data_IF_957933770707
#
_entry.id   IF_957933770707
#
_cell.length_a   1.000
_cell.length_b   1.000
_cell.length_c   1.000
_cell.angle_alpha   90.00
_cell.angle_beta   90.00
_cell.angle_gamma   90.00
#
_symmetry.space_group_name_H-M   'P 1'
#
loop_
_entity.id
_entity.type
_entity.pdbx_description
1 polymer ?
#
# COMPACT_ATOMS: atom_id res chain seq x y z
N UNK A 1 23.87 31.71 -13.11
CA UNK A 1 23.39 31.44 -11.40
C UNK A 1 22.80 29.93 -11.62
N UNK A 2 24.01 29.04 -10.88
CA UNK A 2 23.53 27.79 -11.26
C UNK A 2 22.86 27.09 -9.77
N UNK A 3 21.72 27.07 -9.83
CA UNK A 3 20.88 26.43 -9.09
C UNK A 3 20.84 25.06 -8.74
N UNK A 4 22.30 24.70 -7.99
CA UNK A 4 22.43 23.40 -7.31
C UNK A 4 20.99 22.96 -6.42
N UNK A 5 20.84 21.61 -7.20
CA UNK A 5 19.40 20.74 -6.79
C UNK A 5 20.26 19.90 -5.21
N UNK A 6 19.98 20.56 -4.01
CA UNK A 6 20.41 19.38 -3.02
C UNK A 6 19.35 17.98 -3.02
N UNK A 7 20.19 16.95 -3.90
CA UNK A 7 19.53 15.87 -3.62
C UNK A 7 19.40 15.63 -1.87
N UNK A 8 18.59 15.37 -1.48
CA UNK A 8 18.74 14.84 -0.39
C UNK A 8 18.19 13.48 -0.15
N UNK A 9 19.25 12.81 -0.30
CA UNK A 9 18.89 11.31 0.44
C UNK A 9 18.67 10.73 1.30
N UNK A 10 16.88 10.97 0.79
CA UNK A 10 15.86 9.75 1.99
C UNK A 10 16.55 8.56 2.26
N UNK A 11 16.97 8.77 3.51
CA UNK A 11 16.97 7.08 3.49
C UNK A 11 15.78 6.43 4.31
N UNK A 12 14.89 6.06 3.34
CA UNK A 12 13.44 5.48 3.88
C UNK A 12 13.74 3.83 4.58
N UNK A 13 14.13 3.89 5.97
CA UNK A 13 13.87 3.38 7.30
C UNK A 13 12.33 2.19 7.00
N UNK A 14 12.04 1.04 6.26
CA UNK A 14 10.51 0.53 6.70
C UNK A 14 11.16 -0.51 7.41
N UNK A 15 10.73 0.08 8.70
CA UNK A 15 10.94 -1.29 9.92
C UNK A 15 9.17 -1.27 9.89
N UNK A 16 8.82 -2.61 10.03
CA UNK A 16 7.33 -3.27 9.89
C UNK A 16 6.55 -3.40 11.35
N UNK A 17 6.15 -3.11 11.63
CA UNK A 17 5.08 -3.78 12.75
C UNK A 17 3.78 -4.62 12.16
N UNK A 18 3.58 -5.93 12.77
CA UNK A 18 2.86 -6.64 12.49
C UNK A 18 1.35 -6.27 12.19
N UNK A 19 1.17 -6.36 11.01
CA UNK A 19 -0.26 -5.92 10.16
C UNK A 19 -0.87 -7.24 10.34
N UNK A 20 -1.49 -7.09 11.45
CA UNK A 20 -2.72 -8.37 11.46
C UNK A 20 -3.82 -7.90 11.10
N UNK A 21 -4.85 -8.18 9.73
CA UNK A 21 -5.81 -7.88 8.86
C UNK A 21 -5.26 -7.76 8.24
N UNK A 22 -5.42 -8.05 6.77
CA UNK A 22 -5.66 -7.51 5.04
C UNK A 22 -5.75 -6.47 5.03
N UNK A 23 -5.05 -5.32 5.51
CA UNK A 23 -4.90 -4.08 4.69
C UNK A 23 -3.48 -3.62 4.48
N UNK A 24 -3.37 -2.92 3.46
CA UNK A 24 -1.62 -2.50 3.33
C UNK A 24 -1.41 -2.00 4.50
N UNK A 25 -0.06 -2.67 4.42
CA UNK A 25 0.96 -2.67 5.86
C UNK A 25 1.32 -0.94 5.92
N UNK A 26 1.98 -0.37 6.99
CA UNK A 26 2.62 0.88 6.90
C UNK A 26 3.37 1.19 6.28
N UNK A 27 3.67 2.36 5.89
CA UNK A 27 4.70 2.84 5.32
C UNK A 27 5.49 3.84 6.60
N UNK A 28 7.05 3.43 6.59
CA UNK A 28 7.82 4.64 7.80
C UNK A 28 7.94 5.60 6.93
N UNK A 29 8.03 6.95 7.58
CA UNK A 29 8.22 8.26 7.02
C UNK A 29 9.12 8.92 7.93
N UNK A 30 9.35 8.15 8.88
CA UNK A 30 10.74 9.29 9.72
C UNK A 30 11.70 10.55 9.33
N UNK A 31 11.80 11.29 9.59
CA UNK A 31 12.46 12.33 8.95
C UNK A 31 12.02 12.64 7.71
N UNK A 32 11.13 12.44 7.25
CA UNK A 32 10.82 13.10 5.80
C UNK A 32 10.11 14.59 5.90
N UNK A 33 10.85 15.51 5.46
CA UNK A 33 10.53 16.95 5.37
C UNK A 33 9.72 17.05 4.11
N UNK A 34 8.39 17.24 4.05
CA UNK A 34 7.51 17.83 3.19
C UNK A 34 7.79 19.39 2.96
N UNK A 35 7.98 20.09 1.17
CA UNK A 35 8.13 21.47 1.26
C UNK A 35 6.31 21.22 1.42
N UNK A 36 6.00 22.77 1.50
CA UNK A 36 4.80 23.48 1.27
C UNK A 36 4.36 23.46 -0.23
N UNK A 37 5.08 23.32 -1.09
CA UNK A 37 4.59 22.98 -2.48
C UNK A 37 4.46 21.55 -2.95
N UNK A 38 4.79 20.69 -1.94
CA UNK A 38 4.74 19.05 -2.45
C UNK A 38 3.13 17.97 -1.83
N UNK A 39 2.59 19.11 -0.76
CA UNK A 39 1.23 18.39 -0.81
C UNK A 39 0.87 16.91 -0.62
N UNK A 40 -0.28 16.42 -0.80
CA UNK A 40 -0.43 15.47 -1.05
C UNK A 40 -0.07 14.37 -2.29
N UNK A 41 0.30 15.22 -3.60
CA UNK A 41 1.23 14.72 -4.01
C UNK A 41 2.39 13.65 -3.47
N UNK A 42 3.11 14.70 -2.98
CA UNK A 42 4.09 13.90 -2.31
C UNK A 42 4.20 12.60 -1.28
N UNK A 43 2.85 12.77 -0.50
CA UNK A 43 2.39 11.16 -0.32
C UNK A 43 1.50 10.35 -0.84
N UNK A 44 1.22 10.60 -2.42
CA UNK A 44 1.15 10.00 -3.14
C UNK A 44 2.53 9.05 -3.61
N UNK A 45 3.56 10.06 -4.11
CA UNK A 45 4.40 9.32 -4.83
C UNK A 45 5.14 8.53 -3.83
N UNK A 46 5.35 8.90 -2.40
CA UNK A 46 5.93 7.76 -1.24
C UNK A 46 5.52 6.36 -1.29
N UNK A 47 3.69 6.66 -1.54
CA UNK A 47 3.20 5.64 -1.55
C UNK A 47 3.53 4.33 -2.88
N UNK A 48 3.24 5.24 -3.54
CA UNK A 48 3.58 4.69 -4.63
C UNK A 48 5.24 4.17 -5.19
N UNK A 49 5.91 4.17 -4.40
CA UNK A 49 7.55 3.91 -4.34
C UNK A 49 7.47 2.68 -3.20
N UNK A 50 6.84 3.56 -2.26
CA UNK A 50 6.97 2.00 -0.91
C UNK A 50 6.52 0.72 -1.82
N UNK A 51 5.50 0.96 -2.41
CA UNK A 51 4.75 -0.39 -3.05
C UNK A 51 5.11 -0.72 -4.69
N UNK A 52 5.80 -0.27 -5.25
CA UNK A 52 6.27 -0.30 -6.46
C UNK A 52 4.94 -0.20 -7.41
N UNK A 53 4.19 0.56 -7.22
CA UNK A 53 2.97 1.26 -8.10
C UNK A 53 1.42 0.29 -7.58
N UNK A 54 1.76 -0.79 -6.41
CA UNK A 54 0.73 -1.82 -6.75
C UNK A 54 -0.12 -1.52 -6.04
N UNK A 55 -1.01 -0.26 -5.67
CA UNK A 55 -1.83 0.48 -4.84
C UNK A 55 -2.86 0.81 -5.47
N UNK A 56 -4.28 1.07 -5.39
CA UNK A 56 -4.85 1.85 -5.47
C UNK A 56 -5.54 3.02 -5.30
N UNK A 57 -4.66 3.21 -5.15
CA UNK A 57 -4.70 5.08 -4.21
C UNK A 57 -4.29 5.83 -5.15
N UNK A 58 -5.54 6.92 -5.97
CA UNK A 58 -5.52 7.98 -6.91
C UNK A 58 -5.40 9.33 -6.07
N UNK A 59 -5.47 9.46 -5.34
CA UNK A 59 -5.56 10.81 -4.15
C UNK A 59 -5.81 10.72 -2.90
N UNK A 60 -5.22 11.80 -2.04
CA UNK A 60 -5.68 11.87 -0.78
C UNK A 60 -5.58 13.24 -0.63
N UNK A 61 -7.20 13.37 -0.12
CA UNK A 61 -7.03 14.85 0.22
C UNK A 61 -7.13 15.26 1.94
N UNK A 62 -6.59 16.35 2.47
CA UNK A 62 -6.38 16.55 3.51
C UNK A 62 -7.11 18.28 4.11
N UNK A 63 -7.15 17.96 5.19
CA UNK A 63 -7.73 19.24 5.99
C UNK A 63 -7.68 19.15 7.43
N UNK A 64 -7.29 20.82 7.97
CA UNK A 64 -7.49 21.53 7.08
C UNK A 64 -5.78 21.59 6.48
N UNK A 65 -5.74 22.32 5.42
CA UNK A 65 -4.61 22.49 4.66
C UNK A 65 -3.59 23.07 5.45
N UNK A 66 -2.32 22.17 5.49
CA UNK A 66 -1.68 22.82 5.89
C UNK A 66 -0.29 22.95 5.69
N UNK A 67 -0.56 22.50 4.22
CA UNK A 67 0.26 22.82 3.13
C UNK A 67 0.58 24.29 2.45
N UNK A 68 1.14 24.89 2.23
CA UNK A 68 0.90 26.07 1.86
C UNK A 68 1.33 27.52 3.18
N UNK A 69 0.84 26.78 4.05
CA UNK A 69 0.92 27.70 5.36
C UNK A 69 1.99 28.03 6.23
N UNK A 70 2.82 26.53 6.21
CA UNK A 70 3.66 26.27 6.87
C UNK A 70 5.36 26.13 6.21
N UNK A 71 6.20 26.56 6.17
CA UNK A 71 7.36 26.14 5.59
C UNK A 71 7.68 24.99 5.78
N UNK A 72 8.18 24.43 6.64
CA UNK A 72 8.13 22.90 6.69
C UNK A 72 7.46 21.88 7.29
N UNK A 73 7.45 21.09 7.06
CA UNK A 73 6.77 20.21 7.68
C UNK A 73 6.92 18.90 7.70
N UNK A 74 7.06 18.41 8.74
CA UNK A 74 7.52 16.80 9.17
C UNK A 74 6.35 15.80 9.42
N UNK A 75 6.59 14.68 8.48
CA UNK A 75 5.77 13.79 8.26
C UNK A 75 5.45 13.02 9.53
N UNK A 76 4.73 11.93 9.93
CA UNK A 76 4.00 10.91 10.88
C UNK A 76 5.45 10.22 10.64
N UNK A 77 5.70 9.46 11.75
CA UNK A 77 6.82 8.61 12.10
C UNK A 77 6.14 7.20 10.64
N UNK A 78 4.79 7.02 10.67
CA UNK A 78 4.26 5.99 10.01
C UNK A 78 2.99 6.67 9.26
N UNK A 79 2.92 5.99 7.99
CA UNK A 79 1.67 6.68 7.58
C UNK A 79 1.03 5.09 6.99
N UNK A 80 -0.13 4.88 7.55
CA UNK A 80 -1.27 3.72 7.14
C UNK A 80 -2.11 4.00 6.11
N UNK A 81 -1.79 3.38 4.59
CA UNK A 81 -3.21 3.74 3.78
C UNK A 81 -4.19 3.25 4.30
N UNK A 82 -5.32 4.05 4.19
CA UNK A 82 -7.04 4.53 4.84
C UNK A 82 -7.40 5.03 6.35
N UNK A 83 -6.29 5.47 6.71
CA UNK A 83 -6.33 6.12 8.09
C UNK A 83 -7.04 7.39 7.79
N UNK A 84 -8.09 7.30 8.78
CA UNK A 84 -9.15 8.83 8.59
C UNK A 84 -8.52 10.02 9.46
N UNK A 85 -6.67 9.91 9.69
CA UNK A 85 -6.32 11.30 10.26
C UNK A 85 -4.81 10.79 10.67
N UNK A 86 -4.41 11.82 10.49
CA UNK A 86 -2.50 11.56 10.87
C UNK A 86 -2.10 13.00 11.17
N UNK A 87 -0.95 12.76 12.43
CA UNK A 87 -0.94 14.40 12.63
C UNK A 87 0.79 14.33 12.44
N UNK A 88 0.78 15.71 11.97
CA UNK A 88 1.92 16.20 11.55
C UNK A 88 2.45 17.29 12.35
N UNK A 89 4.25 17.41 12.04
CA UNK A 89 4.89 18.34 13.26
C UNK A 89 5.36 19.54 12.62
N UNK A 90 4.38 21.13 12.08
CA UNK A 90 4.58 21.70 11.46
C UNK A 90 5.76 22.70 12.09
N UNK A 91 6.68 23.17 11.34
CA UNK A 91 7.79 24.72 11.82
C UNK A 91 6.91 25.82 11.68
N UNK A 92 6.34 26.95 12.61
CA UNK A 92 5.87 27.98 12.40
C UNK A 92 6.87 29.12 12.02
N UNK A 93 6.56 30.60 11.35
CA UNK A 93 7.49 31.31 11.10
C UNK A 93 8.01 31.74 12.62
N UNK A 94 7.89 31.55 13.41
CA UNK A 94 8.08 31.88 14.72
C UNK A 94 9.53 30.59 14.91
N UNK A 95 9.67 29.77 14.36
CA UNK A 95 10.31 28.50 14.46
C UNK A 95 9.90 27.87 15.20
N UNK A 96 8.84 27.97 16.00
CA UNK A 96 8.22 26.73 16.95
C UNK A 96 7.66 25.27 16.26
N UNK A 97 7.57 24.27 16.82
CA UNK A 97 7.30 23.09 16.13
C UNK A 97 6.04 23.18 16.94
N UNK A 98 4.85 22.56 16.22
CA UNK A 98 3.42 22.36 16.39
C UNK A 98 3.17 21.18 15.88
N UNK A 99 2.31 20.22 16.33
CA UNK A 99 1.58 18.90 16.29
C UNK A 99 0.22 19.76 15.52
N UNK A 100 -0.35 19.15 14.31
CA UNK A 100 -1.40 19.43 13.28
C UNK A 100 -1.93 18.03 13.25
N UNK A 101 -3.15 17.86 13.63
CA UNK A 101 -4.30 16.38 13.18
C UNK A 101 -4.52 16.79 11.95
N UNK A 102 -4.36 15.92 10.91
CA UNK A 102 -4.90 16.78 9.56
C UNK A 102 -5.74 15.01 9.41
N UNK A 103 -7.58 15.88 8.97
CA UNK A 103 -7.68 14.73 8.49
C UNK A 103 -7.78 14.20 7.35
N UNK A 104 -7.82 12.75 6.69
CA UNK A 104 -7.33 11.99 5.10
C UNK A 104 -8.16 11.62 4.67
N UNK A 105 -9.01 11.85 3.60
CA UNK A 105 -9.49 11.25 2.44
C UNK A 105 -9.09 10.64 1.48
N UNK A 106 -8.85 9.02 1.37
CA UNK A 106 -8.14 8.34 0.40
C UNK A 106 -9.20 7.96 -0.65
N UNK A 107 -8.88 8.54 -2.34
CA UNK A 107 -9.58 8.29 -3.16
C UNK A 107 -9.32 6.67 -3.85
N UNK A 108 -9.45 6.16 -3.91
CA UNK A 108 -9.15 4.82 -4.64
C UNK A 108 -9.84 4.19 -5.96
N UNK A 109 -9.41 3.62 -6.91
CA UNK A 109 -10.25 3.09 -7.74
C UNK A 109 -9.66 1.67 -7.71
N UNK A 110 -11.22 0.83 -7.83
CA UNK A 110 -11.54 -0.24 -7.04
C UNK A 110 -12.65 -1.15 -7.64
N UNK A 111 -12.48 -2.66 -7.87
CA UNK A 111 -12.99 -3.31 -8.49
C UNK A 111 -14.40 -3.59 -7.75
N UNK A 112 -15.62 -3.45 -8.59
CA UNK A 112 -16.89 -3.32 -7.52
C UNK A 112 -17.74 -4.19 -8.84
N UNK A 113 -18.45 -4.94 -7.76
CA UNK A 113 -19.57 -5.61 -8.30
C UNK A 113 -20.61 -4.94 -9.06
N UNK A 114 -20.98 -5.64 -10.66
CA UNK A 114 -21.55 -4.99 -11.42
C UNK A 114 -23.24 -5.12 -11.12
N UNK A 115 -23.17 -6.34 -10.70
CA UNK A 115 -24.62 -7.51 -10.71
C UNK A 115 -24.33 -8.10 -9.14
N UNK A 116 -25.48 -8.84 -8.62
CA UNK A 116 -25.01 -9.07 -7.63
C UNK A 116 -24.21 -10.83 -8.10
N UNK A 117 -23.28 -11.52 -7.31
CA UNK A 117 -22.73 -12.36 -6.90
C UNK A 117 -22.92 -13.41 -6.33
N UNK A 118 -23.73 -14.42 -5.88
CA UNK A 118 -24.01 -14.98 -5.49
C UNK A 118 -22.55 -16.04 -4.36
N UNK A 119 -22.78 -16.68 -3.18
CA UNK A 119 -21.88 -17.85 -2.68
C UNK A 119 -21.68 -18.56 -3.12
N UNK A 120 -20.04 -18.67 -3.96
CA UNK A 120 -19.64 -20.39 -4.41
C UNK A 120 -19.69 -19.98 -5.70
N UNK A 121 -20.60 -18.61 -5.93
CA UNK A 121 -20.31 -18.63 -8.01
C UNK A 121 -19.17 -18.23 -8.07
N UNK A 122 -18.70 -18.80 -9.50
CA UNK A 122 -17.23 -18.23 -10.61
C UNK A 122 -17.66 -16.46 -11.01
N UNK A 123 -16.65 -16.06 -10.60
CA UNK A 123 -16.37 -14.06 -10.48
C UNK A 123 -16.24 -14.41 -12.09
N UNK A 124 -17.11 -13.78 -13.18
CA UNK A 124 -17.07 -13.46 -14.54
C UNK A 124 -16.58 -12.46 -14.88
N UNK A 125 -16.00 -11.94 -15.79
CA UNK A 125 -15.62 -10.35 -16.26
C UNK A 125 -16.94 -9.44 -16.43
N UNK A 126 -18.00 -10.16 -16.87
CA UNK A 126 -19.08 -9.30 -17.03
C UNK A 126 -19.67 -8.89 -15.15
N UNK A 127 -19.67 -9.76 -14.32
CA UNK A 127 -20.23 -9.11 -13.03
C UNK A 127 -19.24 -8.04 -12.75
N UNK A 128 -17.86 -7.70 -12.90
CA UNK A 128 -17.43 -6.65 -12.26
C UNK A 128 -17.14 -5.12 -13.50
N UNK A 129 -16.49 -4.35 -12.19
CA UNK A 129 -17.11 -2.78 -13.05
C UNK A 129 -15.61 -1.91 -12.12
N UNK A 130 -14.96 -1.03 -12.61
CA UNK A 130 -14.46 -0.28 -11.73
C UNK A 130 -15.30 0.84 -11.38
N UNK A 131 -14.74 1.58 -10.12
CA UNK A 131 -15.19 2.71 -9.65
C UNK A 131 -14.28 3.27 -8.65
N UNK A 132 -14.25 4.58 -8.63
CA UNK A 132 -13.40 5.67 -7.63
C UNK A 132 -14.63 5.30 -6.48
N UNK A 133 -13.84 5.26 -5.14
CA UNK A 133 -14.18 4.80 -3.79
C UNK A 133 -13.71 5.75 -2.69
N UNK A 134 -14.43 6.23 -1.44
CA UNK A 134 -13.64 6.92 -0.47
C UNK A 134 -13.12 5.63 0.28
N UNK A 135 -11.55 5.11 0.18
CA UNK A 135 -11.25 4.03 0.81
C UNK A 135 -10.54 4.34 1.92
N UNK A 136 -11.52 2.97 2.96
CA UNK A 136 -11.34 2.97 4.76
C UNK A 136 -10.46 1.88 4.83
N UNK A 137 -9.28 2.02 5.76
CA UNK A 137 -8.67 0.90 5.98
C UNK A 137 -9.50 -0.26 6.99
N UNK A 138 -10.45 0.00 7.55
CA UNK A 138 -11.45 -1.09 7.68
C UNK A 138 -11.79 -1.87 6.35
N UNK A 139 -11.78 -1.28 5.27
CA UNK A 139 -12.53 -1.91 3.86
C UNK A 139 -11.42 -3.07 3.99
N UNK A 140 -10.29 -3.70 4.21
CA UNK A 140 -9.44 -4.34 4.28
C UNK A 140 -8.66 -4.25 2.34
N UNK A 141 -7.99 -5.13 2.42
CA UNK A 141 -7.21 -5.12 0.78
C UNK A 141 -8.21 -5.04 0.04
N UNK A 142 -8.91 -4.46 -1.01
CA UNK A 142 -9.63 -4.08 -2.00
C UNK A 142 -8.70 -4.57 -3.57
N UNK A 143 -9.13 -4.99 -4.37
CA UNK A 143 -8.50 -5.37 -5.78
C UNK A 143 -8.67 -3.86 -6.90
N UNK A 144 -7.49 -3.56 -7.23
CA UNK A 144 -7.68 -2.88 -8.74
C UNK A 144 -7.64 -3.04 -9.71
N UNK A 145 -7.47 -4.32 -10.14
CA UNK A 145 -7.56 -5.09 -11.08
C UNK A 145 -8.91 -6.01 -11.25
N UNK A 146 -9.77 -6.66 -12.13
CA UNK A 146 -10.52 -6.84 -12.41
C UNK A 146 -10.11 -8.35 -12.92
N UNK A 147 -9.24 -8.40 -13.42
CA UNK A 147 -8.23 -9.56 -14.10
C UNK A 147 -7.54 -10.87 -13.04
N UNK A 148 -7.52 -10.21 -11.81
CA UNK A 148 -7.11 -10.78 -10.79
C UNK A 148 -8.55 -11.82 -9.94
N UNK A 149 -9.53 -11.03 -10.34
CA UNK A 149 -11.18 -12.12 -9.68
C UNK A 149 -11.24 -12.65 -10.71
N UNK A 150 -11.16 -13.15 -12.15
CA UNK A 150 -11.87 -13.73 -12.44
C UNK A 150 -11.35 -14.87 -12.93
N UNK A 151 -12.16 -16.33 -12.41
CA UNK A 151 -12.36 -17.16 -12.51
C UNK A 151 -12.15 -17.81 -10.80
N UNK A 152 -11.96 -16.69 -9.57
CA UNK A 152 -12.29 -17.66 -8.16
C UNK A 152 -13.35 -17.42 -8.01
N UNK A 153 -14.00 -17.89 -6.62
CA UNK A 153 -15.13 -18.41 -6.35
C UNK A 153 -15.50 -17.10 -5.23
N UNK A 154 -16.87 -16.72 -4.91
CA UNK A 154 -17.35 -15.92 -4.10
C UNK A 154 -17.16 -17.01 -2.92
N UNK A 155 -16.44 -16.37 -2.03
CA UNK A 155 -16.72 -16.61 -0.55
C UNK A 155 -17.94 -16.76 0.37
N UNK A 156 -18.57 -15.27 -0.15
CA UNK A 156 -20.49 -15.14 0.24
C UNK A 156 -20.58 -14.20 -0.86
N UNK A 157 -22.20 -13.98 -0.22
CA UNK A 157 -22.71 -13.09 -1.65
C UNK A 157 -22.16 -11.67 -1.25
N UNK A 158 -22.22 -10.82 -2.92
CA UNK A 158 -21.73 -9.77 -2.91
C UNK A 158 -22.23 -9.04 -3.62
N UNK A 159 -23.19 -8.20 -2.97
CA UNK A 159 -24.13 -7.16 -3.79
C UNK A 159 -23.64 -6.37 -4.90
N UNK A 160 -25.02 -6.39 -5.81
CA UNK A 160 -24.15 -4.94 -6.91
C UNK A 160 -24.12 -3.96 -6.38
N UNK A 161 -22.82 -3.19 -6.87
CA UNK A 161 -22.55 -1.43 -6.71
C UNK A 161 -21.47 -1.93 -5.18
N UNK A 162 -21.25 -3.33 -4.57
CA UNK A 162 -20.24 -3.47 -3.80
C UNK A 162 -18.88 -3.23 -4.22
N UNK A 163 -17.86 -3.09 -3.36
CA UNK A 163 -16.64 -2.69 -3.61
C UNK A 163 -16.27 -4.75 -3.39
N UNK A 164 -15.25 -5.02 -4.19
CA UNK A 164 -15.07 -6.49 -3.61
C UNK A 164 -13.91 -6.65 -3.41
N UNK A 165 -13.59 -7.07 -2.05
CA UNK A 165 -12.25 -7.32 -1.13
C UNK A 165 -11.86 -8.40 -0.95
N UNK A 166 -10.72 -9.04 -0.57
CA UNK A 166 -10.30 -9.74 -0.66
C UNK A 166 -11.14 -10.98 0.22
N UNK A 167 -11.65 -10.61 1.53
CA UNK A 167 -12.85 -11.68 2.48
C UNK A 167 -13.93 -12.19 1.48
N UNK A 168 -14.10 -11.05 0.27
CA UNK A 168 -15.13 -11.59 -0.30
C UNK A 168 -15.33 -12.92 -1.65
N UNK A 169 -14.06 -13.56 -1.45
CA UNK A 169 -13.57 -13.93 -2.65
C UNK A 169 -12.64 -15.20 -1.85
N UNK A 170 -12.87 -16.30 -2.36
CA UNK A 170 -12.06 -17.93 -1.57
C UNK A 170 -10.68 -17.64 -2.06
N UNK A 171 -9.77 -17.62 -1.27
CA UNK A 171 -8.60 -17.32 -0.80
C UNK A 171 -7.85 -18.91 -0.93
N UNK A 172 -6.87 -19.38 -1.86
CA UNK A 172 -6.18 -20.52 -2.06
C UNK A 172 -4.60 -19.49 -1.77
N UNK A 173 -3.98 -20.27 -0.76
CA UNK A 173 -2.60 -19.64 0.02
C UNK A 173 -1.87 -20.16 -1.11
N UNK A 174 -1.31 -19.54 -1.95
CA UNK A 174 -0.03 -19.75 -2.78
C UNK A 174 0.95 -19.84 -2.00
N UNK A 175 1.55 -18.79 -0.97
CA UNK A 175 2.69 -19.33 -0.03
C UNK A 175 1.99 -19.43 1.57
N UNK A 176 2.51 -20.33 2.30
CA UNK A 176 1.96 -20.78 3.87
C UNK A 176 2.90 -19.78 4.63
N UNK A 177 2.11 -19.61 5.96
CA UNK A 177 3.06 -18.77 6.73
C UNK A 177 4.45 -20.00 7.34
N UNK A 178 5.81 -19.71 7.13
CA UNK A 178 6.87 -20.61 7.34
C UNK A 178 7.35 -21.01 6.51
N UNK A 179 6.77 -21.22 5.03
CA UNK A 179 7.23 -21.61 3.89
C UNK A 179 8.48 -21.34 3.20
N UNK A 180 9.35 -21.70 2.67
CA UNK A 180 10.59 -21.32 1.96
C UNK A 180 9.72 -20.93 1.10
N UNK A 181 10.70 -20.01 0.33
CA UNK A 181 10.13 -18.88 -1.23
C UNK A 181 11.37 -18.64 -1.63
N UNK A 182 10.96 -18.50 -2.55
CA UNK A 182 12.12 -17.91 -4.08
C UNK A 182 11.74 -16.66 -3.87
N UNK A 183 12.41 -15.50 -3.63
CA UNK A 183 12.86 -14.04 -3.18
C UNK A 183 12.98 -13.51 -4.74
N UNK A 184 11.86 -13.20 -5.42
CA UNK A 184 12.70 -12.38 -6.87
C UNK A 184 12.93 -10.74 -6.71
N UNK A 185 14.09 -10.42 -6.80
CA UNK A 185 14.11 -8.44 -7.07
C UNK A 185 14.86 -8.19 -8.28
N UNK A 186 14.21 -7.50 -8.87
CA UNK A 186 14.10 -6.99 -10.44
C UNK A 186 14.59 -5.50 -9.98
N UNK A 187 15.32 -5.44 -10.84
CA UNK A 187 16.07 -4.13 -11.08
C UNK A 187 16.70 -3.66 -12.45
N UNK A 188 15.87 -2.85 -12.80
CA UNK A 188 16.00 -2.56 -14.53
C UNK A 188 15.72 -4.12 -15.58
N UNK A 189 16.88 -4.42 -16.04
CA UNK A 189 16.61 -5.86 -16.69
C UNK A 189 17.10 -6.87 -16.05
N UNK A 190 17.81 -6.39 -14.72
CA UNK A 190 18.70 -7.82 -14.17
C UNK A 190 17.34 -8.07 -13.17
N UNK A 191 17.01 -9.71 -12.57
CA UNK A 191 16.59 -10.50 -11.59
C UNK A 191 17.34 -11.38 -11.20
N UNK A 192 17.51 -11.15 -9.81
CA UNK A 192 18.00 -11.73 -9.29
C UNK A 192 16.85 -12.81 -7.91
N UNK A 193 17.34 -13.77 -7.76
CA UNK A 193 16.83 -14.96 -7.11
C UNK A 193 17.38 -15.10 -6.11
N UNK A 194 16.86 -15.26 -4.64
CA UNK A 194 17.20 -15.13 -3.11
C UNK A 194 15.76 -16.15 -2.53
N UNK A 195 16.76 -17.04 -1.52
CA UNK A 195 15.93 -18.32 -0.58
C UNK A 195 15.36 -17.32 0.43
N UNK A 196 14.06 -17.40 0.63
CA UNK A 196 13.80 -16.54 2.20
C UNK A 196 12.82 -17.48 2.62
N UNK A 197 12.09 -16.89 4.03
CA UNK A 197 11.18 -17.57 4.42
C UNK A 197 9.86 -16.87 4.85
N UNK A 198 8.88 -16.94 4.07
CA UNK A 198 7.65 -16.04 4.65
C UNK A 198 7.15 -16.22 6.01
N UNK A 199 6.47 -14.90 6.09
CA UNK A 199 6.50 -14.47 8.01
C UNK A 199 4.85 -14.13 7.74
N UNK A 200 4.38 -14.35 6.71
CA UNK A 200 3.00 -14.22 6.69
C UNK A 200 2.44 -15.43 5.66
N UNK A 201 0.94 -15.76 5.63
CA UNK A 201 0.68 -16.62 4.64
C UNK A 201 0.00 -15.60 3.39
N UNK A 202 0.14 -15.74 2.33
CA UNK A 202 -0.27 -14.83 1.05
C UNK A 202 -1.17 -15.49 -0.26
N UNK A 203 -1.98 -15.40 -0.47
CA UNK A 203 -2.33 -15.20 -2.16
C UNK A 203 -1.94 -14.52 -3.01
N UNK A 204 -1.68 -15.00 -4.47
CA UNK A 204 -1.90 -13.80 -5.76
C UNK A 204 -2.12 -12.45 -5.45
N UNK A 205 -0.78 -11.84 -5.78
CA UNK A 205 -1.28 -10.16 -5.63
C UNK A 205 -0.94 -9.71 -3.57
N UNK A 206 -0.51 -10.34 -2.95
CA UNK A 206 -0.86 -10.01 -1.13
C UNK A 206 0.45 -9.96 -1.02
N UNK A 207 0.65 -8.63 0.04
CA UNK A 207 2.01 -8.04 0.07
C UNK A 207 1.86 -9.03 1.35
N UNK A 208 3.14 -9.56 1.82
CA UNK A 208 3.38 -10.36 3.10
C UNK A 208 4.69 -10.15 3.22
N UNK A 209 5.48 -10.05 4.54
CA UNK A 209 7.05 -10.18 4.89
C UNK A 209 7.55 -11.18 5.14
N UNK A 210 8.41 -11.28 4.43
CA UNK A 210 9.75 -12.97 4.03
C UNK A 210 10.84 -11.79 5.11
N UNK A 211 11.10 -12.93 4.99
CA UNK A 211 12.77 -13.21 6.06
C UNK A 211 14.00 -14.01 4.92
N UNK A 212 15.18 -13.06 4.55
CA UNK A 212 16.06 -13.59 4.10
C UNK A 212 17.47 -13.60 4.90
N UNK A 213 18.21 -14.35 4.86
CA UNK A 213 19.04 -14.88 5.49
C UNK A 213 20.17 -14.00 5.69
N UNK A 214 20.16 -13.05 4.61
CA UNK A 214 21.36 -12.11 4.00
C UNK A 214 21.52 -10.67 4.46
N UNK A 215 19.61 -10.90 5.08
CA UNK A 215 19.24 -9.49 5.52
C UNK A 215 19.39 -9.18 6.48
N UNK A 216 19.37 -7.95 7.39
CA UNK A 216 19.62 -7.63 8.90
C UNK A 216 17.79 -7.90 9.24
N UNK A 217 17.03 -7.17 8.00
CA UNK A 217 15.69 -6.92 8.66
C UNK A 217 14.59 -7.60 7.53
N UNK A 218 13.34 -8.03 8.17
CA UNK A 218 12.29 -8.85 7.08
C UNK A 218 12.06 -7.68 6.00
N UNK A 219 11.15 -8.21 4.72
CA UNK A 219 11.48 -7.26 3.65
C UNK A 219 9.93 -7.78 3.30
N UNK A 220 9.73 -6.43 2.89
CA UNK A 220 7.82 -7.06 1.99
C UNK A 220 7.93 -7.44 0.25
N UNK A 221 7.43 -8.16 0.25
CA UNK A 221 7.30 -9.02 -0.77
C UNK A 221 5.72 -8.91 -0.98
N UNK A 222 5.08 -9.29 -2.49
CA UNK A 222 4.34 -8.93 -3.34
C UNK A 222 4.58 -10.98 -3.55
N UNK A 223 3.17 -11.81 -3.02
CA UNK A 223 3.11 -13.16 -3.61
C UNK A 223 3.28 -13.04 -5.42
N UNK A 224 3.68 -13.79 -6.16
CA UNK A 224 3.60 -13.61 -7.77
C UNK A 224 3.18 -15.24 -7.81
N UNK A 225 3.77 -16.15 -7.48
CA UNK A 225 3.06 -17.59 -7.69
C UNK A 225 3.41 -18.32 -6.64
N UNK A 226 3.01 -19.77 -6.81
CA UNK A 226 3.21 -20.75 -5.51
C UNK A 226 4.96 -20.68 -5.29
N UNK A 227 4.90 -20.41 -3.72
CA UNK A 227 5.93 -20.27 -3.43
C UNK A 227 6.87 -19.26 -4.13
N UNK A 228 6.87 -17.92 -4.69
CA UNK A 228 7.40 -17.53 -5.11
C UNK A 228 6.83 -16.08 -4.82
N UNK A 229 7.72 -15.09 -4.51
CA UNK A 229 7.63 -13.17 -4.14
C UNK A 229 8.79 -12.42 -4.79
N UNK A 230 8.01 -11.43 -4.88
CA UNK A 230 8.69 -10.56 -5.96
C UNK A 230 8.89 -9.09 -4.39
N UNK A 231 10.02 -8.97 -4.25
CA UNK A 231 10.68 -7.99 -3.04
C UNK A 231 9.57 -6.51 -3.90
N UNK A 232 9.20 -5.70 -2.98
CA UNK A 232 8.80 -4.43 -3.00
C UNK A 232 9.16 -3.31 -2.45
N UNK A 233 10.09 -2.47 -2.80
CA UNK A 233 10.31 -1.49 -2.02
C UNK A 233 11.34 -0.48 -2.59
N UNK A 234 12.03 0.37 -2.19
CA UNK A 234 12.87 1.64 -2.87
C UNK A 234 14.25 0.62 -3.93
N UNK A 235 14.09 1.08 -5.13
CA UNK A 235 15.03 0.75 -6.04
C UNK A 235 16.21 1.39 -5.50
#
# INVERSE_FOLDING_TARGET
>A
MKKTTSLLLILLFILFARAASGAYPPVEMEGARISADDGPEFLMGLLERAYSGRVPFESISMEPEVFGVFGEILAPRKLVPGVSSATFRVKTGSGRIQAVTVRLDWRATVVKARREIARGEVISADALDLGVVSYKRTDGTVFADPKTLVGKRAARRIPAGAVVSRRDVETVLLVERRDPVTVLSRSGNVTASLEGVALQGGDEGDFIEVRIPRYRNDRLAVVVDKGTVELVGPR
#
